data_IF_315247054609
#
_entry.id   IF_315247054609
#
_cell.length_a   1.000
_cell.length_b   1.000
_cell.length_c   1.000
_cell.angle_alpha   90.00
_cell.angle_beta   90.00
_cell.angle_gamma   90.00
#
_symmetry.space_group_name_H-M   'P 1'
#
loop_
_entity.id
_entity.type
_entity.pdbx_description
1 polymer ?
#
# COMPACT_ATOMS: atom_id res chain seq x y z
N UNK A 1 8.77 20.33 -8.00
CA UNK A 1 8.48 21.19 -7.36
C UNK A 1 7.18 20.50 -6.65
N UNK A 2 6.76 20.47 -5.27
CA UNK A 2 5.50 19.72 -4.70
C UNK A 2 3.93 20.68 -5.23
N UNK A 3 3.41 19.36 -5.77
CA UNK A 3 1.97 19.84 -6.40
C UNK A 3 1.02 21.02 -5.06
N UNK A 4 0.70 21.74 -5.63
CA UNK A 4 -0.28 22.59 -4.40
C UNK A 4 -1.76 22.18 -5.10
N UNK A 5 -2.24 21.30 -4.27
CA UNK A 5 -3.57 20.93 -4.43
C UNK A 5 -4.46 21.71 -3.68
N UNK A 6 -5.68 22.10 -3.99
CA UNK A 6 -7.07 23.15 -3.20
C UNK A 6 -7.30 21.63 -2.36
N UNK A 7 -7.08 20.25 -2.67
CA UNK A 7 -7.93 19.36 -1.36
C UNK A 7 -6.81 18.93 -0.47
N UNK A 8 -5.70 19.04 -0.65
CA UNK A 8 -4.49 18.91 0.49
C UNK A 8 -4.59 20.17 1.22
N UNK A 9 -4.56 19.81 2.90
CA UNK A 9 -4.76 20.04 4.30
C UNK A 9 -3.32 20.01 4.81
N UNK A 10 -3.01 20.98 5.12
CA UNK A 10 -1.35 20.95 5.68
C UNK A 10 -1.65 20.77 7.30
N UNK A 11 -1.52 19.82 8.32
CA UNK A 11 -1.46 20.32 9.50
C UNK A 11 -1.00 21.65 10.08
N UNK A 12 -1.72 21.97 10.89
CA UNK A 12 -1.51 23.53 11.70
C UNK A 12 -0.17 23.35 12.63
N UNK A 13 0.23 22.40 13.08
CA UNK A 13 1.36 21.83 13.95
C UNK A 13 2.23 20.59 13.55
N UNK A 14 3.49 20.59 13.92
CA UNK A 14 3.98 19.44 13.55
C UNK A 14 3.77 18.30 13.61
N UNK A 15 2.51 17.72 13.87
CA UNK A 15 1.76 16.35 14.08
C UNK A 15 1.91 15.53 12.59
N UNK A 16 2.40 14.06 12.27
CA UNK A 16 2.58 13.69 11.66
C UNK A 16 1.49 13.08 10.74
N UNK A 17 0.51 13.99 10.41
CA UNK A 17 -0.75 13.75 9.92
C UNK A 17 -1.02 14.81 8.69
N UNK A 18 -2.00 14.64 7.76
CA UNK A 18 -2.63 15.39 7.22
C UNK A 18 -4.26 15.27 6.49
N UNK A 19 -4.76 15.98 6.23
CA UNK A 19 -5.78 16.06 5.57
C UNK A 19 -6.18 15.99 3.88
N UNK A 20 -7.15 15.24 3.40
CA UNK A 20 -7.73 15.37 2.26
C UNK A 20 -9.42 15.56 2.20
N UNK A 21 -9.65 16.27 1.07
CA UNK A 21 -11.12 16.96 0.87
C UNK A 21 -11.54 15.76 0.06
N UNK A 22 -12.04 14.93 0.28
CA UNK A 22 -13.04 13.76 -0.50
C UNK A 22 -14.16 14.92 -0.59
N UNK A 23 -14.60 13.84 -1.76
CA UNK A 23 -16.20 14.25 -2.61
C UNK A 23 -17.11 13.95 -0.98
N UNK A 24 -16.90 13.22 -0.33
CA UNK A 24 -17.72 12.93 0.99
C UNK A 24 -17.12 13.92 2.14
N UNK A 25 -16.48 14.56 2.00
CA UNK A 25 -16.13 15.38 2.92
C UNK A 25 -14.56 15.35 3.53
N UNK A 26 -14.06 16.11 3.95
CA UNK A 26 -12.86 16.22 5.03
C UNK A 26 -12.12 14.38 5.77
N UNK A 27 -11.30 14.20 5.04
CA UNK A 27 -10.92 13.27 6.08
C UNK A 27 -9.18 12.82 6.52
N UNK A 28 -9.40 13.06 7.68
CA UNK A 28 -7.49 13.35 8.02
C UNK A 28 -6.34 11.50 8.19
N UNK A 29 -5.65 11.54 7.63
CA UNK A 29 -4.75 10.70 7.75
C UNK A 29 -3.47 10.96 8.52
N UNK A 30 -3.46 9.76 9.90
CA UNK A 30 -2.23 9.55 10.59
C UNK A 30 -0.82 9.14 9.64
N UNK A 31 -0.10 10.11 9.18
CA UNK A 31 0.83 9.50 8.71
C UNK A 31 1.88 8.36 8.88
N UNK A 32 2.18 7.87 10.50
CA UNK A 32 2.82 7.46 10.72
C UNK A 32 2.70 5.99 10.09
N UNK A 33 3.62 5.35 10.23
CA UNK A 33 3.66 3.99 9.46
C UNK A 33 3.42 3.92 8.04
N UNK A 34 3.33 5.09 7.41
CA UNK A 34 2.61 5.25 5.67
C UNK A 34 4.09 4.15 5.41
N UNK A 35 5.41 4.54 5.33
CA UNK A 35 6.57 4.40 4.45
C UNK A 35 6.66 2.93 4.57
N UNK A 36 6.48 2.45 6.06
CA UNK A 36 6.49 1.20 6.55
C UNK A 36 5.21 -0.40 5.52
N UNK A 37 4.14 0.43 5.55
CA UNK A 37 2.93 0.01 5.05
C UNK A 37 3.23 -0.14 3.36
N UNK A 38 3.88 0.95 2.71
CA UNK A 38 3.83 1.19 1.64
C UNK A 38 5.06 0.02 1.36
N UNK A 39 6.00 0.02 2.15
CA UNK A 39 6.89 -0.88 1.30
C UNK A 39 6.91 -2.80 1.77
N UNK A 40 5.36 -2.51 1.83
CA UNK A 40 5.63 -3.79 2.30
C UNK A 40 5.34 -4.65 0.72
N UNK A 41 6.38 -5.14 0.54
CA UNK A 41 6.88 -5.90 -0.80
C UNK A 41 7.42 -7.30 0.08
N UNK A 42 6.86 -8.18 -0.66
CA UNK A 42 6.72 -9.77 -0.29
C UNK A 42 8.12 -10.23 -1.01
N UNK A 43 9.45 -10.26 -0.67
CA UNK A 43 10.80 -10.39 -1.54
C UNK A 43 10.58 -12.00 -2.73
N UNK A 44 11.66 -11.89 -3.60
CA UNK A 44 10.96 -12.75 -5.02
C UNK A 44 10.76 -14.27 -4.29
N UNK A 45 11.88 -13.87 -3.12
CA UNK A 45 12.57 -15.43 -2.70
C UNK A 45 11.68 -16.13 -2.17
N UNK A 46 10.35 -15.59 -1.50
CA UNK A 46 9.69 -16.18 -0.45
C UNK A 46 8.46 -16.54 -1.32
N UNK A 47 7.89 -15.34 -2.71
CA UNK A 47 6.98 -15.70 -3.98
C UNK A 47 7.50 -17.26 -4.27
N UNK A 48 8.63 -17.39 -4.68
CA UNK A 48 9.23 -18.49 -5.17
C UNK A 48 9.12 -19.99 -4.54
N UNK A 49 9.68 -19.86 -2.99
CA UNK A 49 8.90 -20.50 -2.00
C UNK A 49 7.72 -20.76 -2.11
N UNK A 50 6.68 -20.27 -1.89
CA UNK A 50 5.33 -20.59 -2.55
C UNK A 50 4.78 -21.16 -3.40
N UNK A 51 5.38 -20.87 -4.69
CA UNK A 51 5.23 -21.86 -5.35
C UNK A 51 5.56 -23.40 -5.62
N UNK A 52 6.58 -23.27 -4.91
CA UNK A 52 7.15 -24.45 -4.55
C UNK A 52 6.19 -25.47 -3.21
N UNK A 53 5.54 -24.60 -3.11
CA UNK A 53 4.65 -25.44 -1.67
C UNK A 53 4.04 -26.93 -2.26
N UNK A 54 3.90 -27.44 -1.69
CA UNK A 54 2.91 -28.73 -1.80
C UNK A 54 1.33 -28.76 -1.46
N UNK A 55 0.90 -27.69 -1.15
CA UNK A 55 -0.83 -27.46 -1.21
C UNK A 55 -0.82 -26.44 -2.41
N UNK A 56 -1.84 -27.16 -2.84
CA UNK A 56 -2.42 -26.96 -4.17
C UNK A 56 -2.76 -25.59 -4.11
N UNK A 57 -3.74 -24.91 -3.49
CA UNK A 57 -4.56 -23.58 -3.02
C UNK A 57 -2.92 -22.64 -2.91
N UNK A 58 -2.40 -23.10 -2.35
CA UNK A 58 -0.84 -21.87 -2.49
C UNK A 58 0.02 -21.69 -2.92
N UNK A 59 0.32 -22.93 -4.35
CA UNK A 59 0.91 -23.02 -5.19
C UNK A 59 0.00 -22.32 -6.62
N UNK A 60 -1.43 -22.37 -6.46
CA UNK A 60 -2.56 -21.48 -7.27
C UNK A 60 -2.58 -19.66 -7.09
N UNK A 61 -2.21 -19.37 -5.70
CA UNK A 61 -2.56 -18.04 -5.27
C UNK A 61 -1.26 -17.23 -6.14
N UNK A 62 0.15 -18.12 -5.73
CA UNK A 62 1.41 -17.43 -6.17
C UNK A 62 2.07 -17.70 -7.65
N UNK A 63 1.07 -18.12 -8.13
CA UNK A 63 1.54 -18.42 -9.75
C UNK A 63 1.27 -17.22 -10.68
N UNK A 64 0.17 -16.59 -10.02
CA UNK A 64 -0.30 -15.19 -10.85
C UNK A 64 0.51 -14.30 -10.96
N UNK A 65 0.80 -13.43 -11.61
CA UNK A 65 2.12 -12.29 -11.77
C UNK A 65 1.18 -11.43 -10.71
N UNK A 66 2.09 -10.86 -9.75
CA UNK A 66 1.74 -9.56 -8.66
C UNK A 66 1.79 -8.84 -9.48
N UNK A 67 1.00 -7.45 -9.03
CA UNK A 67 0.93 -6.15 -9.32
C UNK A 67 2.31 -5.77 -9.28
N UNK A 68 2.02 -4.26 -9.67
CA UNK A 68 3.51 -3.58 -8.93
C UNK A 68 3.52 -3.28 -7.43
N UNK A 69 1.88 -3.17 -7.11
CA UNK A 69 1.65 -3.19 -5.69
C UNK A 69 1.50 -4.03 -4.85
N UNK A 70 1.85 -5.25 -5.42
CA UNK A 70 1.61 -7.14 -4.37
C UNK A 70 0.95 -7.16 -4.52
N UNK A 71 -0.21 -7.21 -4.89
CA UNK A 71 -1.78 -7.39 -4.94
C UNK A 71 -1.77 -8.88 -5.88
N UNK A 72 -2.13 -10.17 -5.24
CA UNK A 72 -2.31 -11.37 -6.34
C UNK A 72 -3.91 -10.75 -6.90
N UNK A 73 -3.74 -11.19 -8.70
CA UNK A 73 -4.81 -11.13 -9.30
C UNK A 73 -5.63 -12.15 -9.10
N UNK A 74 -6.59 -11.78 -8.89
CA UNK A 74 -7.93 -12.65 -8.05
C UNK A 74 -8.73 -13.33 -9.58
#
# INVERSE_FOLDING_TARGET
RNIKSKYYVRPKSDAVCFAIHHFAGRVVYQAEGFLEKNRNFLPPEVIQLMRQSQYDTIRFLFQCPMTKTGNLFS
#
